data_IF_760600462209
#
_entry.id   IF_760600462209
#
_cell.length_a   1.000
_cell.length_b   1.000
_cell.length_c   1.000
_cell.angle_alpha   90.00
_cell.angle_beta   90.00
_cell.angle_gamma   90.00
#
_symmetry.space_group_name_H-M   'P 1'
#
loop_
_entity.id
_entity.type
_entity.pdbx_description
1 polymer ?
#
# COMPACT_ATOMS: atom_id res chain seq x y z
N UNK A 1 -3.70 -10.84 -15.91
CA UNK A 1 -2.72 -10.31 -16.18
C UNK A 1 -1.55 -9.42 -15.64
N UNK A 2 0.04 -9.68 -15.80
CA UNK A 2 0.89 -9.17 -14.80
C UNK A 2 0.63 -7.83 -15.35
N UNK A 3 0.63 -6.78 -14.34
CA UNK A 3 0.37 -5.94 -14.01
C UNK A 3 2.19 -4.58 -13.52
N UNK A 4 2.88 -5.95 -12.99
CA UNK A 4 4.17 -5.60 -12.34
C UNK A 4 4.71 -6.57 -11.48
N UNK A 5 5.84 -6.68 -11.72
CA UNK A 5 6.76 -7.44 -11.13
C UNK A 5 8.04 -7.07 -10.19
N UNK A 6 8.53 -7.54 -9.29
CA UNK A 6 9.84 -7.29 -8.90
C UNK A 6 10.51 -8.99 -8.53
N UNK A 7 11.62 -8.83 -9.37
CA UNK A 7 12.30 -10.32 -8.63
C UNK A 7 13.65 -9.55 -7.77
N UNK A 8 13.67 -10.69 -6.50
CA UNK A 8 14.64 -10.18 -5.33
C UNK A 8 15.22 -11.55 -5.15
N UNK A 9 17.24 -11.13 -5.19
CA UNK A 9 18.04 -11.98 -4.93
C UNK A 9 18.43 -11.81 -3.42
N UNK A 10 18.25 -12.90 -2.79
CA UNK A 10 18.47 -12.33 -1.26
C UNK A 10 19.41 -13.84 -0.51
N UNK A 11 20.21 -13.92 0.77
CA UNK A 11 20.73 -14.32 1.61
C UNK A 11 19.43 -15.51 1.74
N UNK A 12 19.73 -16.56 2.01
CA UNK A 12 18.80 -17.44 3.06
C UNK A 12 18.83 -17.15 4.89
N UNK A 13 17.60 -17.16 5.44
CA UNK A 13 17.47 -16.67 6.63
C UNK A 13 18.91 -17.18 7.60
N UNK A 14 19.23 -18.48 7.63
CA UNK A 14 20.11 -18.94 8.15
C UNK A 14 21.33 -18.97 6.94
N UNK A 15 21.90 -18.05 6.27
CA UNK A 15 23.25 -18.03 5.66
C UNK A 15 23.72 -17.17 6.84
N UNK A 16 25.10 -17.08 6.88
CA UNK A 16 26.01 -16.11 7.59
C UNK A 16 26.03 -14.63 7.12
N UNK A 17 25.84 -14.60 6.07
CA UNK A 17 25.91 -13.16 4.66
C UNK A 17 24.15 -12.97 5.31
N UNK A 18 24.16 -11.28 4.78
CA UNK A 18 22.32 -10.80 4.89
C UNK A 18 22.92 -10.01 3.62
N UNK A 19 22.85 -10.25 2.19
CA UNK A 19 22.72 -9.50 1.18
C UNK A 19 21.19 -9.76 0.19
N UNK A 20 21.03 -8.42 -0.60
CA UNK A 20 20.12 -8.54 -1.45
C UNK A 20 20.24 -7.89 -2.64
N UNK A 21 20.31 -8.39 -3.42
CA UNK A 21 20.09 -7.51 -4.82
C UNK A 21 18.89 -7.99 -5.72
N UNK A 22 18.62 -6.71 -6.93
CA UNK A 22 17.42 -7.06 -7.51
C UNK A 22 17.65 -8.11 -8.53
N UNK A 23 16.66 -8.22 -9.36
CA UNK A 23 16.46 -9.12 -10.24
C UNK A 23 15.98 -8.26 -11.38
N UNK A 24 15.00 -9.29 -12.60
CA UNK A 24 13.62 -8.54 -13.25
C UNK A 24 13.07 -7.63 -12.54
N UNK A 25 12.82 -6.54 -13.14
CA UNK A 25 12.16 -5.76 -12.56
C UNK A 25 10.96 -5.07 -13.86
N UNK A 26 9.99 -4.99 -13.65
CA UNK A 26 8.91 -4.79 -14.38
C UNK A 26 8.03 -3.64 -13.87
N UNK A 27 8.19 -2.09 -13.49
CA UNK A 27 7.10 -1.34 -12.91
C UNK A 27 6.77 -0.35 -13.50
N UNK A 28 5.84 -0.46 -14.80
CA UNK A 28 5.56 0.28 -15.27
C UNK A 28 4.64 1.62 -14.48
N UNK A 29 4.82 3.04 -15.18
CA UNK A 29 4.42 4.41 -15.03
C UNK A 29 2.95 4.59 -15.81
N UNK A 30 1.81 4.00 -15.97
CA UNK A 30 0.89 4.52 -17.06
C UNK A 30 0.03 5.57 -15.99
N UNK A 31 0.10 6.84 -16.37
CA UNK A 31 -0.25 8.21 -15.94
C UNK A 31 -0.42 8.01 -14.11
N UNK A 32 -0.22 8.79 -13.50
CA UNK A 32 -0.47 8.71 -11.83
C UNK A 32 0.68 7.71 -11.20
N UNK A 33 1.01 7.17 -10.35
CA UNK A 33 1.74 6.19 -9.64
C UNK A 33 1.74 5.08 -10.38
N UNK A 34 0.91 4.97 -10.98
CA UNK A 34 1.30 3.57 -11.91
C UNK A 34 1.44 2.33 -11.04
N UNK A 35 0.91 1.09 -11.64
CA UNK A 35 1.08 -0.53 -11.35
C UNK A 35 2.37 -1.04 -10.43
N UNK A 36 3.53 -0.03 -11.09
CA UNK A 36 4.84 -0.08 -10.53
C UNK A 36 4.64 -0.01 -8.94
N UNK A 37 4.49 1.30 -9.05
CA UNK A 37 4.13 1.97 -7.17
C UNK A 37 3.27 1.22 -6.19
N UNK A 38 2.33 0.82 -7.30
CA UNK A 38 1.56 -0.10 -6.23
C UNK A 38 1.60 -1.32 -5.92
N UNK A 39 2.35 -1.72 -6.63
CA UNK A 39 3.06 -3.24 -6.16
C UNK A 39 4.41 -2.92 -5.04
N UNK A 40 5.13 -1.81 -5.34
CA UNK A 40 6.19 -1.51 -4.25
C UNK A 40 5.56 -1.48 -2.76
N UNK A 41 4.05 -0.69 -3.19
CA UNK A 41 3.42 -0.03 -1.52
C UNK A 41 3.31 -1.83 -1.21
N UNK A 42 2.48 -2.46 -1.97
CA UNK A 42 1.76 -3.51 -1.64
C UNK A 42 2.85 -4.53 -0.82
N UNK A 43 4.10 -4.83 -1.20
CA UNK A 43 5.25 -5.39 -0.41
C UNK A 43 5.55 -4.50 0.24
N UNK A 44 5.23 -3.13 0.79
CA UNK A 44 5.74 -2.13 2.09
C UNK A 44 4.54 -2.91 3.57
N UNK A 45 3.51 -3.29 2.56
CA UNK A 45 2.10 -3.00 3.70
C UNK A 45 1.88 -4.48 4.20
N UNK A 46 2.87 -5.64 3.02
CA UNK A 46 2.80 -7.29 3.68
C UNK A 46 3.66 -7.28 4.52
N UNK A 47 4.84 -7.17 4.43
CA UNK A 47 6.35 -7.20 5.23
C UNK A 47 6.53 -6.24 6.46
N UNK A 48 6.18 -4.83 6.57
CA UNK A 48 6.37 -3.91 7.43
C UNK A 48 5.84 -4.17 8.75
N UNK A 49 4.44 -4.99 9.64
CA UNK A 49 4.19 -5.74 10.03
C UNK A 49 5.44 -6.64 10.98
N UNK A 50 6.25 -7.33 9.91
CA UNK A 50 6.95 -8.43 10.58
C UNK A 50 8.50 -7.64 10.79
N UNK A 51 8.48 -6.34 10.56
CA UNK A 51 10.22 -6.09 10.67
C UNK A 51 9.90 -5.14 12.55
N UNK A 52 11.44 -5.03 13.12
CA UNK A 52 11.34 -4.58 14.34
C UNK A 52 10.37 -2.97 14.20
N UNK A 53 10.70 -2.00 14.87
CA UNK A 53 9.80 -0.85 15.02
C UNK A 53 10.89 0.33 14.97
N UNK A 54 12.41 -0.24 15.17
CA UNK A 54 13.64 0.77 15.09
C UNK A 54 13.81 0.58 14.30
N UNK A 55 13.82 -0.37 12.89
CA UNK A 55 13.80 0.07 11.39
C UNK A 55 13.18 1.05 10.91
N UNK A 56 11.94 1.58 11.54
CA UNK A 56 10.69 2.12 10.74
C UNK A 56 11.76 3.86 10.33
N UNK A 57 12.66 4.02 11.01
CA UNK A 57 13.32 5.19 11.17
C UNK A 57 14.34 5.49 10.11
N UNK A 58 15.15 4.06 10.01
CA UNK A 58 16.11 3.99 9.15
C UNK A 58 15.07 3.73 7.68
N UNK A 59 14.14 2.68 7.49
CA UNK A 59 13.26 2.48 6.10
C UNK A 59 13.04 3.84 5.44
N UNK A 60 12.72 4.79 6.42
CA UNK A 60 11.91 6.35 6.10
C UNK A 60 13.42 7.20 5.45
N UNK A 61 14.04 7.37 6.51
CA UNK A 61 15.37 7.66 5.96
C UNK A 61 15.86 7.35 4.50
N UNK A 62 16.13 6.13 4.28
CA UNK A 62 16.56 5.42 3.20
C UNK A 62 15.56 6.29 2.13
N UNK A 63 14.44 5.57 2.23
CA UNK A 63 13.25 6.43 1.25
C UNK A 63 13.77 7.83 1.08
N UNK A 64 13.92 8.75 1.87
CA UNK A 64 14.06 10.38 1.37
C UNK A 64 16.07 10.34 0.64
N UNK A 65 16.84 9.57 1.04
CA UNK A 65 17.22 9.25 0.17
C UNK A 65 17.70 9.00 -1.20
N UNK A 66 16.87 7.75 -0.95
CA UNK A 66 16.28 7.26 -2.75
C UNK A 66 15.76 8.17 -3.59
N UNK A 67 15.08 8.95 -3.04
CA UNK A 67 13.79 9.72 -3.66
C UNK A 67 14.91 11.05 -4.16
N UNK A 68 15.84 11.29 -3.62
CA UNK A 68 16.89 12.74 -3.82
C UNK A 68 17.87 12.34 -4.72
N UNK A 69 18.26 11.18 -4.78
CA UNK A 69 19.16 10.23 -5.48
C UNK A 69 20.27 10.37 -4.91
N UNK A 70 20.48 10.40 -3.87
CA UNK A 70 21.81 10.34 -2.82
C UNK A 70 22.19 8.98 -2.97
N UNK A 71 23.73 9.18 -2.54
CA UNK A 71 24.34 7.72 -2.59
C UNK A 71 24.08 7.17 -0.99
N UNK A 72 23.71 5.85 -1.16
CA UNK A 72 23.17 5.41 0.21
C UNK A 72 24.21 4.20 0.44
N UNK A 73 24.73 4.95 2.19
CA UNK A 73 25.82 4.19 2.66
C UNK A 73 25.08 2.68 3.20
N UNK A 74 25.72 1.50 3.02
CA UNK A 74 25.39 0.39 3.53
C UNK A 74 26.16 -0.20 4.71
N UNK A 75 25.32 -1.16 5.51
CA UNK A 75 24.49 -1.74 5.38
C UNK A 75 23.37 -1.02 5.92
N UNK A 76 21.57 -0.96 5.40
CA UNK A 76 20.58 -1.02 5.79
C UNK A 76 19.70 -2.12 5.97
N UNK A 77 18.98 -1.34 7.31
CA UNK A 77 18.17 -2.57 7.97
C UNK A 77 18.86 -4.02 7.96
N UNK A 78 20.44 -3.56 8.54
CA UNK A 78 21.07 -4.72 9.14
C UNK A 78 21.28 -5.52 7.17
N UNK A 79 21.24 -5.26 5.86
CA UNK A 79 21.66 -5.69 4.97
C UNK A 79 22.05 -5.24 3.88
N UNK A 80 23.64 -5.80 3.02
CA UNK A 80 23.67 -5.03 2.28
C UNK A 80 23.03 -5.08 0.77
N UNK A 81 23.18 -3.97 0.03
CA UNK A 81 22.86 -4.44 -0.90
C UNK A 81 24.02 -4.32 -1.95
N UNK A 82 23.43 -5.23 -3.42
CA UNK A 82 24.68 -5.49 -4.02
C UNK A 82 24.24 -5.97 -5.39
N UNK A 83 25.12 -6.07 -6.64
CA UNK A 83 24.02 -6.59 -7.96
C UNK A 83 24.62 -7.81 -8.15
N UNK A 84 25.59 -8.38 -7.34
CA UNK A 84 25.96 -9.87 -7.37
C UNK A 84 24.55 -10.77 -7.06
N UNK A 85 24.73 -12.21 -7.68
CA UNK A 85 23.41 -12.60 -7.24
C UNK A 85 24.08 -14.15 -6.54
N UNK A 86 25.19 -14.46 -7.25
CA UNK A 86 25.82 -15.67 -7.36
C UNK A 86 25.64 -16.37 -5.46
N UNK A 87 25.01 -17.32 -5.49
CA UNK A 87 24.61 -18.35 -4.41
C UNK A 87 23.33 -17.46 -3.31
N UNK A 88 22.75 -16.73 -3.97
CA UNK A 88 21.23 -16.41 -3.79
C UNK A 88 20.39 -16.72 -4.04
N UNK A 89 19.64 -16.57 -3.12
CA UNK A 89 18.10 -17.52 -3.40
C UNK A 89 17.13 -16.58 -4.27
N UNK A 90 16.11 -17.09 -5.06
CA UNK A 90 15.66 -15.87 -5.63
C UNK A 90 13.79 -16.16 -4.98
N UNK A 91 13.43 -15.08 -5.04
CA UNK A 91 11.95 -14.76 -4.64
C UNK A 91 11.46 -13.71 -5.72
N UNK A 92 9.63 -13.78 -6.22
CA UNK A 92 9.33 -13.05 -6.85
C UNK A 92 8.27 -12.26 -6.02
N UNK A 93 7.48 -11.21 -6.59
CA UNK A 93 6.42 -10.73 -6.50
C UNK A 93 5.85 -9.92 -7.60
N UNK A 94 4.52 -10.30 -7.15
CA UNK A 94 3.45 -9.67 -8.53
C UNK A 94 2.45 -8.96 -8.04
N UNK A 95 2.10 -7.86 -9.05
CA UNK A 95 0.85 -7.27 -9.12
C UNK A 95 -0.18 -7.76 -10.33
N UNK A 96 -0.81 -8.16 -10.84
CA UNK A 96 -1.99 -8.98 -11.40
C UNK A 96 -3.35 -8.09 -11.40
N UNK A 97 -4.18 -7.98 -13.05
CA UNK A 97 -5.79 -8.10 -13.26
C UNK A 97 -5.58 -9.49 -13.54
N UNK A 98 -7.52 -9.82 -12.35
CA UNK A 98 -7.32 -11.17 -11.99
C UNK A 98 -9.33 -10.87 -12.65
N UNK A 99 -9.72 -10.96 -14.04
CA UNK A 99 -11.45 -10.63 -13.98
C UNK A 99 -11.89 -8.94 -13.93
N UNK A 100 -10.74 -7.94 -13.95
CA UNK A 100 -10.87 -6.78 -13.57
C UNK A 100 -10.50 -6.24 -12.13
N UNK A 101 -10.01 -7.20 -11.25
CA UNK A 101 -10.06 -7.18 -9.93
C UNK A 101 -8.24 -7.20 -10.07
N UNK A 102 -7.87 -6.21 -8.93
CA UNK A 102 -5.85 -6.07 -8.71
C UNK A 102 -5.84 -7.42 -7.46
N UNK A 103 -4.89 -8.04 -7.69
CA UNK A 103 -4.34 -9.15 -6.91
C UNK A 103 -3.01 -9.16 -6.80
N UNK A 104 -2.58 -8.96 -5.81
CA UNK A 104 -1.51 -9.06 -5.03
C UNK A 104 -0.94 -10.98 -5.42
N UNK A 105 0.64 -11.02 -5.57
CA UNK A 105 1.17 -12.37 -4.93
C UNK A 105 2.56 -12.35 -4.28
N UNK A 106 2.41 -12.60 -3.04
CA UNK A 106 3.98 -12.89 -3.00
C UNK A 106 4.18 -13.79 -2.65
N UNK A 107 5.56 -14.43 -3.20
CA UNK A 107 6.09 -15.47 -2.83
C UNK A 107 6.56 -15.48 -1.27
N UNK A 108 6.63 -16.19 -0.62
CA UNK A 108 6.68 -16.08 0.96
C UNK A 108 8.02 -16.84 1.13
N UNK A 109 8.97 -17.15 0.48
CA UNK A 109 10.38 -17.85 0.54
C UNK A 109 10.71 -17.44 2.03
N UNK A 110 12.31 -18.02 1.56
CA UNK A 110 13.25 -18.01 2.41
C UNK A 110 13.92 -16.37 2.74
N UNK A 111 13.25 -15.26 2.30
CA UNK A 111 13.39 -13.67 2.52
C UNK A 111 12.75 -13.41 3.45
N UNK A 112 13.94 -12.30 4.45
CA UNK A 112 13.43 -11.91 5.50
C UNK A 112 12.26 -10.50 5.14
N UNK A 113 11.90 -10.30 5.85
CA UNK A 113 11.17 -8.99 5.73
C UNK A 113 11.81 -7.60 5.52
N UNK A 114 12.44 -7.46 5.92
CA UNK A 114 13.31 -6.52 5.57
C UNK A 114 14.28 -6.85 4.12
N UNK A 115 14.81 -7.38 3.55
CA UNK A 115 15.14 -7.60 2.34
C UNK A 115 14.23 -7.74 1.23
N UNK A 116 12.76 -7.96 1.73
CA UNK A 116 11.53 -7.61 1.03
C UNK A 116 11.12 -6.28 0.72
N UNK A 117 11.36 -5.67 1.69
CA UNK A 117 11.51 -3.97 2.20
C UNK A 117 12.59 -3.08 1.63
N UNK A 118 13.63 -3.84 1.56
CA UNK A 118 14.67 -3.05 1.05
C UNK A 118 14.71 -3.13 -0.56
N UNK A 119 14.48 -4.53 -1.43
CA UNK A 119 14.43 -4.88 -2.29
C UNK A 119 13.17 -3.46 -2.94
N UNK A 120 11.80 -3.86 -2.60
CA UNK A 120 11.14 -2.35 -2.72
C UNK A 120 11.64 -0.92 -2.71
N UNK A 121 12.18 -0.62 -1.74
CA UNK A 121 13.17 0.47 -1.81
C UNK A 121 13.96 0.61 -2.79
N UNK A 122 15.21 0.46 -3.02
CA UNK A 122 15.87 -0.06 -4.05
C UNK A 122 15.59 0.07 -5.05
N UNK A 123 14.09 -0.37 -5.75
CA UNK A 123 13.74 -0.23 -7.08
C UNK A 123 12.79 1.18 -7.36
N UNK A 124 12.62 1.85 -5.95
CA UNK A 124 11.98 3.33 -6.64
C UNK A 124 13.12 4.17 -7.98
N UNK A 125 14.68 3.35 -7.58
CA UNK A 125 15.67 3.95 -8.38
C UNK A 125 15.20 4.22 -9.64
N UNK A 126 14.63 2.48 -10.51
CA UNK A 126 13.88 2.36 -11.63
C UNK A 126 12.76 3.74 -11.89
N UNK A 127 11.99 4.15 -11.27
CA UNK A 127 11.36 5.47 -11.42
C UNK A 127 12.44 6.43 -12.27
N UNK A 128 12.13 7.65 -12.62
CA UNK A 128 12.44 8.47 -13.54
C UNK A 128 12.26 9.67 -12.01
N UNK A 129 13.34 10.20 -11.74
CA UNK A 129 13.48 11.41 -10.84
C UNK A 129 12.09 11.92 -10.36
N UNK A 130 11.88 12.63 -11.52
CA UNK A 130 10.39 13.60 -10.84
C UNK A 130 9.17 12.09 -10.68
N UNK A 131 9.33 11.11 -10.60
CA UNK A 131 8.03 10.93 -10.28
C UNK A 131 8.52 9.54 -9.08
N UNK A 132 9.47 9.97 -8.24
CA UNK A 132 10.06 9.04 -7.23
C UNK A 132 9.19 9.92 -5.87
N UNK A 133 9.14 11.50 -5.79
CA UNK A 133 8.27 11.62 -4.89
C UNK A 133 7.15 10.62 -4.66
N UNK A 134 6.10 10.66 -5.98
CA UNK A 134 4.77 9.95 -5.66
C UNK A 134 5.08 8.46 -5.20
N UNK A 135 5.85 7.79 -5.39
CA UNK A 135 5.90 6.57 -5.32
C UNK A 135 6.33 6.74 -3.83
N UNK A 136 7.56 7.72 -3.23
CA UNK A 136 7.86 7.26 -1.80
C UNK A 136 6.56 7.78 -0.69
N UNK A 137 5.76 8.72 -1.43
CA UNK A 137 4.40 8.97 -0.75
C UNK A 137 3.34 8.19 -0.30
N UNK A 138 3.03 7.28 -1.90
CA UNK A 138 2.68 5.75 -1.87
C UNK A 138 3.05 4.51 -0.30
N UNK A 139 4.81 4.43 -0.42
CA UNK A 139 5.69 3.54 0.55
C UNK A 139 5.52 3.99 1.45
N UNK A 140 5.16 5.12 2.17
CA UNK A 140 4.42 5.83 3.54
C UNK A 140 3.56 5.67 3.83
N UNK A 141 2.35 5.50 2.95
CA UNK A 141 1.10 5.79 3.36
C UNK A 141 1.22 4.02 3.84
N UNK A 142 1.69 3.61 2.66
CA UNK A 142 1.39 1.61 2.69
C UNK A 142 1.87 1.23 4.33
N UNK A 143 2.96 1.81 4.76
CA UNK A 143 3.30 1.84 6.45
C UNK A 143 2.39 1.72 7.81
N UNK A 144 1.18 2.34 7.54
CA UNK A 144 -0.02 2.70 8.07
C UNK A 144 -1.00 1.31 8.24
N UNK A 145 -0.62 0.62 6.76
CA UNK A 145 -1.76 -0.41 6.96
C UNK A 145 -1.55 -1.20 7.59
N UNK A 146 -2.99 -2.11 7.81
CA UNK A 146 -2.84 -3.17 8.92
C UNK A 146 -3.64 -3.99 8.52
N UNK A 147 -4.51 -4.61 6.92
CA UNK A 147 -5.58 -5.46 7.00
C UNK A 147 -4.30 -6.22 6.20
N UNK A 148 -5.77 -7.34 5.24
CA UNK A 148 -5.27 -7.70 4.08
C UNK A 148 -4.79 -7.37 2.64
N UNK A 149 -3.36 -7.19 2.31
CA UNK A 149 -3.63 -6.40 1.19
C UNK A 149 -3.81 -7.04 -0.26
N UNK A 150 -5.06 -6.56 -0.37
CA UNK A 150 -6.00 -6.89 -1.15
C UNK A 150 -7.18 -5.59 -1.60
N UNK A 151 -7.92 -5.80 -1.95
CA UNK A 151 -8.68 -4.62 -3.10
C UNK A 151 -8.96 -3.57 -1.72
N UNK A 152 -9.05 -3.99 -0.70
CA UNK A 152 -9.33 -2.62 0.27
C UNK A 152 -8.36 -2.34 0.93
N UNK A 153 -7.22 -2.54 0.31
CA UNK A 153 -5.61 -2.05 0.20
C UNK A 153 -5.60 -0.86 -0.75
N UNK A 154 -5.80 -1.39 -2.05
CA UNK A 154 -5.75 -0.90 -3.31
C UNK A 154 -6.37 0.80 -2.77
N UNK A 155 -7.95 0.51 -2.50
CA UNK A 155 -8.68 1.92 -2.04
C UNK A 155 -8.06 2.16 -0.77
N UNK A 156 -7.57 1.70 0.07
CA UNK A 156 -6.77 2.76 1.02
C UNK A 156 -5.63 3.41 -0.06
N UNK A 157 -4.75 2.78 -0.38
CA UNK A 157 -3.75 3.48 -1.43
C UNK A 157 -4.47 4.79 -1.89
N UNK A 158 -5.83 4.65 -2.94
CA UNK A 158 -6.11 5.77 -3.48
C UNK A 158 -6.88 6.36 -2.64
N UNK A 159 -7.24 6.34 -1.70
CA UNK A 159 -7.88 7.53 -0.51
C UNK A 159 -7.57 9.01 -0.68
N UNK A 160 -6.89 9.57 -1.62
CA UNK A 160 -6.84 10.72 -2.07
C UNK A 160 -6.59 11.05 -3.16
N UNK A 161 -7.05 10.23 -4.46
CA UNK A 161 -7.83 10.24 -5.75
C UNK A 161 -9.15 10.19 -5.70
N UNK A 162 -9.99 11.09 -6.26
CA UNK A 162 -11.13 11.01 -6.67
C UNK A 162 -11.02 11.03 -8.29
N UNK A 163 -9.64 11.29 -8.89
CA UNK A 163 -9.69 11.00 -10.01
C UNK A 163 -9.52 9.47 -10.65
N UNK A 164 -9.27 8.63 -10.00
CA UNK A 164 -8.76 7.44 -9.95
C UNK A 164 -9.83 6.80 -10.26
N UNK A 165 -11.35 6.51 -9.32
CA UNK A 165 -12.67 6.34 -9.33
C UNK A 165 -12.76 6.45 -10.82
N UNK A 166 -12.94 7.72 -11.23
CA UNK A 166 -13.17 7.57 -12.46
C UNK A 166 -12.47 6.88 -13.73
N UNK A 167 -11.39 6.77 -13.27
CA UNK A 167 -10.44 5.80 -14.29
C UNK A 167 -10.86 4.13 -14.47
N UNK A 168 -11.85 3.69 -13.52
CA UNK A 168 -12.05 2.54 -13.27
C UNK A 168 -13.74 1.72 -13.35
N UNK A 169 -14.33 2.84 -13.83
CA UNK A 169 -15.50 2.80 -14.37
C UNK A 169 -17.02 2.58 -13.57
N UNK A 170 -16.69 3.05 -12.48
CA UNK A 170 -17.35 3.48 -11.42
C UNK A 170 -18.04 4.72 -11.16
N UNK A 171 -19.52 5.10 -11.35
CA UNK A 171 -20.15 5.85 -11.44
C UNK A 171 -19.79 7.37 -10.77
N UNK A 172 -19.09 7.28 -9.39
CA UNK A 172 -18.57 8.27 -9.08
C UNK A 172 -18.07 7.84 -7.41
N UNK A 173 -16.63 8.69 -7.28
CA UNK A 173 -16.76 8.54 -5.51
C UNK A 173 -17.53 9.09 -4.55
N UNK A 174 -18.40 10.10 -4.77
CA UNK A 174 -19.77 10.65 -4.19
C UNK A 174 -20.55 9.69 -4.81
N UNK A 175 -20.92 9.09 -5.42
CA UNK A 175 -22.22 8.25 -5.60
C UNK A 175 -22.12 6.99 -4.47
N UNK A 176 -20.93 7.04 -4.24
CA UNK A 176 -20.38 5.80 -3.34
C UNK A 176 -20.38 6.11 -2.01
N UNK A 177 -20.03 7.36 -1.24
CA UNK A 177 -20.25 8.08 -0.19
C UNK A 177 -21.59 8.46 -0.09
N UNK A 178 -22.57 8.99 -0.88
CA UNK A 178 -23.74 8.78 -0.79
C UNK A 178 -24.70 8.25 -0.23
N UNK A 179 -24.38 6.52 -1.05
CA UNK A 179 -24.77 5.11 -0.85
C UNK A 179 -24.25 5.06 0.54
N UNK A 180 -22.87 5.03 1.43
CA UNK A 180 -22.86 4.60 2.28
C UNK A 180 -23.53 5.34 3.86
N UNK A 181 -23.82 6.61 3.50
CA UNK A 181 -24.37 7.35 4.17
C UNK A 181 -25.87 7.21 4.32
N UNK A 182 -26.34 6.89 3.35
CA UNK A 182 -27.63 6.77 2.72
C UNK A 182 -28.04 8.12 2.44
N UNK A 183 -27.12 9.27 1.87
CA UNK A 183 -27.99 10.78 1.53
C UNK A 183 -28.45 10.22 0.16
N UNK A 184 -29.51 10.11 -0.03
CA UNK A 184 -30.55 11.07 -1.41
C UNK A 184 -30.28 11.84 -2.02
N UNK A 185 -29.55 12.47 -1.60
CA UNK A 185 -29.77 14.29 -2.34
C UNK A 185 -28.19 14.52 -3.24
N UNK A 186 -28.51 15.01 -4.24
CA UNK A 186 -27.29 14.65 -5.14
C UNK A 186 -26.27 15.78 -4.58
N UNK A 187 -26.49 16.80 -3.63
CA UNK A 187 -25.48 17.59 -3.68
C UNK A 187 -25.61 18.07 -2.02
N UNK A 188 -25.58 16.84 -1.42
CA UNK A 188 -25.63 17.55 0.07
C UNK A 188 -24.93 18.56 0.87
N UNK A 189 -25.43 19.44 1.67
CA UNK A 189 -24.68 20.01 2.58
C UNK A 189 -23.95 19.37 3.77
N UNK A 190 -22.94 20.70 4.11
CA UNK A 190 -21.98 20.06 5.03
C UNK A 190 -22.53 19.68 6.44
N UNK A 191 -24.09 20.17 6.54
CA UNK A 191 -24.52 19.64 8.06
C UNK A 191 -25.63 18.23 8.18
N UNK A 192 -25.88 18.14 6.57
CA UNK A 192 -26.56 16.25 6.22
C UNK A 192 -25.33 15.56 6.32
N UNK A 193 -24.34 15.96 6.13
CA UNK A 193 -23.21 14.90 5.74
C UNK A 193 -23.08 14.50 7.27
N UNK A 194 -22.91 15.57 8.32
CA UNK A 194 -21.83 15.44 9.41
C UNK A 194 -23.42 14.76 10.27
N UNK A 195 -24.53 15.03 9.88
CA UNK A 195 -25.98 14.33 10.82
C UNK A 195 -26.08 13.20 10.48
N UNK A 196 -26.16 13.01 9.34
CA UNK A 196 -25.93 11.22 8.98
C UNK A 196 -24.99 10.63 9.87
N UNK A 197 -23.52 10.80 9.22
CA UNK A 197 -22.35 10.23 10.02
C UNK A 197 -22.49 10.19 11.47
N UNK A 198 -23.24 11.05 12.00
CA UNK A 198 -23.24 10.76 13.42
C UNK A 198 -23.96 9.83 14.25
N UNK A 199 -25.32 10.35 13.23
CA UNK A 199 -26.47 8.93 13.45
C UNK A 199 -25.87 7.05 13.49
N UNK A 200 -25.43 7.34 11.96
CA UNK A 200 -24.68 5.87 11.38
C UNK A 200 -23.57 5.51 12.58
N UNK A 201 -22.77 6.35 13.07
CA UNK A 201 -21.58 6.32 14.31
C UNK A 201 -21.80 5.66 15.50
N UNK A 202 -23.18 6.28 15.70
CA UNK A 202 -23.84 5.83 17.16
C UNK A 202 -25.00 4.59 17.36
N UNK A 203 -25.05 4.35 15.92
CA UNK A 203 -25.74 3.07 15.60
C UNK A 203 -24.64 1.54 15.57
N UNK A 204 -23.24 2.08 15.26
CA UNK A 204 -22.73 1.17 14.83
C UNK A 204 -21.62 0.27 16.10
N UNK A 205 -21.43 1.78 17.55
CA UNK A 205 -20.31 1.68 18.30
C UNK A 205 -21.30 0.07 19.23
N UNK A 206 -20.10 -0.84 19.22
CA UNK A 206 -20.38 -1.65 20.11
C UNK A 206 -21.31 -1.83 21.17
N UNK A 207 -21.18 -0.65 22.09
CA UNK A 207 -21.98 -0.70 23.07
C UNK A 207 -23.79 -0.58 23.21
N UNK A 208 -23.90 -0.95 21.91
CA UNK A 208 -25.82 -0.79 21.91
C UNK A 208 -26.22 -2.07 21.04
N UNK A 209 -25.35 -2.62 20.93
CA UNK A 209 -26.12 -4.01 19.74
C UNK A 209 -25.16 -5.48 20.03
N UNK A 210 -26.57 -6.55 20.33
CA UNK A 210 -26.37 -7.59 20.70
C UNK A 210 -25.16 -8.47 20.19
N UNK A 211 -25.20 -9.63 20.84
CA UNK A 211 -23.79 -10.12 21.18
C UNK A 211 -23.31 -11.17 20.06
N UNK A 212 -23.13 -10.81 18.95
CA UNK A 212 -22.86 -11.60 17.62
C UNK A 212 -22.62 -10.87 16.13
N UNK A 213 -21.67 -10.06 16.34
CA UNK A 213 -20.92 -9.26 15.53
C UNK A 213 -20.14 -8.21 15.43
N UNK A 214 -19.39 -8.48 16.42
CA UNK A 214 -17.98 -8.09 16.58
C UNK A 214 -16.75 -7.96 15.68
N UNK A 215 -16.88 -8.92 14.76
CA UNK A 215 -16.01 -8.68 13.59
C UNK A 215 -16.44 -7.73 12.11
N UNK A 216 -17.01 -6.65 12.28
CA UNK A 216 -17.59 -5.73 11.52
C UNK A 216 -17.70 -4.21 11.92
N UNK A 217 -17.91 -4.07 13.40
CA UNK A 217 -17.88 -2.40 13.42
C UNK A 217 -17.12 -1.63 13.35
N UNK A 218 -15.38 -2.12 13.25
CA UNK A 218 -14.35 -1.27 12.99
C UNK A 218 -13.88 -0.66 11.65
N UNK A 219 -14.79 -2.13 10.53
CA UNK A 219 -14.85 -1.78 8.93
C UNK A 219 -15.74 -0.81 9.26
N UNK A 220 -16.97 -0.93 9.04
CA UNK A 220 -17.79 0.44 9.07
C UNK A 220 -17.33 1.48 9.50
N UNK A 221 -16.97 1.45 10.82
CA UNK A 221 -16.47 2.86 11.20
C UNK A 221 -15.71 3.75 10.29
N UNK A 222 -14.75 2.90 9.41
CA UNK A 222 -14.08 3.07 8.71
C UNK A 222 -14.90 3.83 7.19
N UNK A 223 -15.25 3.16 6.78
CA UNK A 223 -16.13 2.99 5.94
C UNK A 223 -16.78 4.43 6.05
N UNK A 224 -17.64 4.61 6.76
CA UNK A 224 -18.54 5.99 7.31
C UNK A 224 -17.80 7.32 7.31
N UNK A 225 -16.25 6.87 7.94
CA UNK A 225 -15.22 8.06 8.02
C UNK A 225 -15.04 8.47 6.92
N UNK A 226 -14.79 7.45 6.05
CA UNK A 226 -13.57 7.72 4.57
C UNK A 226 -15.47 8.52 3.68
N UNK A 227 -16.40 8.04 3.41
CA UNK A 227 -17.81 8.26 3.14
C UNK A 227 -17.80 9.72 3.84
N UNK A 228 -17.75 10.35 4.93
CA UNK A 228 -17.77 11.81 5.27
C UNK A 228 -16.98 12.47 4.94
N UNK A 229 -15.50 12.12 4.60
CA UNK A 229 -14.16 12.91 4.23
C UNK A 229 -14.55 12.82 2.66
N UNK A 230 -15.48 12.42 2.04
CA UNK A 230 -15.35 12.29 0.14
C UNK A 230 -16.52 13.69 0.31
N UNK A 231 -17.62 13.74 1.11
CA UNK A 231 -18.32 14.75 1.14
C UNK A 231 -18.65 15.78 1.16
N UNK A 232 -17.41 16.27 2.55
CA UNK A 232 -17.09 17.59 3.18
C UNK A 232 -15.53 18.18 2.48
N UNK A 233 -15.54 17.82 1.49
CA UNK A 233 -14.19 18.26 0.56
C UNK A 233 -14.45 20.03 0.25
#
# INVERSE_FOLDING_TARGET
MVLAELEIFHSRTNAPTRRVALGYVYLPVKKGSGNGAVLLAGIVARFMPDIDEDFYDDYKKLLYQIQRGERISQPRLRHRFQEDRIGLARTVHRLQDHEGKYRFTFELNEAAAEQNILAAAYSIRQFAYKDRPAVVNLMNKAVRWRGEVGTDFISYLLSRHDKFVADLGHESSESWALQILGISSINPDAEEVKKQFRKLLRTTHPDTGEDNTKIDAAKRIQELSEARRILLR
#
